data_IF_561664990477
#
_entry.id   IF_561664990477
#
_cell.length_a   1.000
_cell.length_b   1.000
_cell.length_c   1.000
_cell.angle_alpha   90.00
_cell.angle_beta   90.00
_cell.angle_gamma   90.00
#
_symmetry.space_group_name_H-M   'P 1'
#
loop_
_entity.id
_entity.type
_entity.pdbx_description
1 polymer ?
#
# COMPACT_ATOMS: atom_id res chain seq x y z
N UNK A 1 19.32 -4.70 -23.49
CA UNK A 1 20.09 -4.49 -22.29
C UNK A 1 18.57 -4.91 -20.68
N UNK A 2 17.41 -5.53 -21.07
CA UNK A 2 16.63 -6.23 -19.78
C UNK A 2 17.00 -7.28 -19.25
N UNK A 3 17.86 -7.99 -19.63
CA UNK A 3 18.52 -9.56 -19.09
C UNK A 3 19.62 -9.85 -18.11
N UNK A 4 20.06 -8.80 -17.48
CA UNK A 4 21.28 -8.34 -16.51
C UNK A 4 21.10 -8.92 -14.77
N UNK A 5 19.59 -8.69 -14.67
CA UNK A 5 19.24 -8.78 -13.18
C UNK A 5 18.41 -10.22 -12.83
N UNK A 6 18.06 -10.66 -13.88
CA UNK A 6 17.25 -12.19 -13.96
C UNK A 6 18.02 -13.38 -13.40
N UNK A 7 19.24 -13.16 -14.73
CA UNK A 7 20.46 -13.56 -14.51
C UNK A 7 21.43 -14.00 -12.83
N UNK A 8 21.38 -12.25 -12.54
CA UNK A 8 22.46 -12.38 -11.70
C UNK A 8 22.03 -12.68 -10.00
N UNK A 9 20.71 -12.51 -9.91
CA UNK A 9 19.67 -12.83 -8.78
C UNK A 9 19.29 -14.26 -8.34
N UNK A 10 19.84 -15.33 -9.24
CA UNK A 10 20.00 -16.43 -9.08
C UNK A 10 21.61 -16.92 -8.50
N UNK A 11 22.50 -16.37 -8.26
CA UNK A 11 23.67 -16.09 -7.71
C UNK A 11 23.81 -15.44 -6.87
N UNK A 12 23.20 -14.51 -6.58
CA UNK A 12 23.35 -14.06 -5.13
C UNK A 12 22.91 -14.64 -4.33
N UNK A 13 23.04 -15.01 -2.79
CA UNK A 13 22.45 -15.62 -1.89
C UNK A 13 21.61 -14.59 -1.32
N UNK A 14 20.47 -14.55 -0.68
CA UNK A 14 19.75 -13.38 0.07
C UNK A 14 20.66 -12.78 1.35
N UNK A 15 21.61 -13.57 1.99
CA UNK A 15 22.25 -13.13 2.52
C UNK A 15 23.11 -11.79 2.33
N UNK A 16 23.68 -12.27 1.09
CA UNK A 16 24.84 -11.27 0.12
C UNK A 16 24.20 -10.01 -0.33
N UNK A 17 23.03 -10.49 -0.51
CA UNK A 17 21.48 -9.11 -1.10
C UNK A 17 21.89 -8.04 -0.03
N UNK A 18 21.30 -9.10 0.89
CA UNK A 18 21.06 -7.31 1.83
C UNK A 18 22.30 -7.40 2.45
N UNK A 19 23.14 -7.80 2.54
CA UNK A 19 24.72 -6.84 3.07
C UNK A 19 24.73 -5.80 2.08
N UNK A 20 24.50 -6.15 0.48
CA UNK A 20 24.88 -5.01 -0.56
C UNK A 20 23.91 -3.81 -0.02
N UNK A 21 22.38 -4.11 -0.41
CA UNK A 21 21.45 -3.19 0.28
C UNK A 21 22.19 -2.50 1.35
N UNK A 22 22.29 -3.36 2.68
CA UNK A 22 22.95 -2.40 4.02
C UNK A 22 24.31 -1.24 3.51
N UNK A 23 25.00 -2.18 2.25
CA UNK A 23 26.22 -1.43 2.71
C UNK A 23 25.75 -0.14 0.99
N UNK A 24 24.72 0.39 0.85
CA UNK A 24 24.72 1.00 -0.09
C UNK A 24 25.28 1.32 -1.12
N UNK A 25 25.84 -0.47 -1.65
CA UNK A 25 26.49 -1.60 -2.15
C UNK A 25 26.02 -1.48 -3.86
N UNK A 26 24.72 -1.59 -3.89
CA UNK A 26 23.67 -2.01 -5.10
C UNK A 26 23.39 -1.09 -4.87
N UNK A 27 23.34 -0.15 -6.60
CA UNK A 27 22.33 0.59 -6.94
C UNK A 27 20.87 0.66 -6.61
N UNK A 28 20.23 1.76 -5.90
CA UNK A 28 19.18 1.18 -5.62
C UNK A 28 17.68 1.74 -6.61
N UNK A 29 18.57 1.98 -7.92
CA UNK A 29 17.46 2.07 -8.92
C UNK A 29 17.48 0.84 -9.54
N UNK A 30 18.34 -0.84 -9.02
CA UNK A 30 18.42 -2.01 -9.97
C UNK A 30 17.90 -2.88 -9.20
N UNK A 31 16.80 -2.41 -8.20
CA UNK A 31 16.06 -4.26 -7.26
C UNK A 31 14.37 -4.22 -8.11
N UNK A 32 14.88 -3.81 -9.39
CA UNK A 32 13.04 -3.66 -10.23
C UNK A 32 13.50 -5.21 -11.13
N UNK A 33 12.34 -6.24 -10.81
CA UNK A 33 11.76 -7.48 -11.06
C UNK A 33 12.33 -7.94 -10.30
N UNK A 34 13.16 -7.79 -9.11
CA UNK A 34 14.29 -8.69 -7.84
C UNK A 34 13.15 -9.63 -7.54
N UNK A 35 13.78 -10.85 -6.52
CA UNK A 35 13.42 -11.52 -5.63
C UNK A 35 13.58 -11.55 -3.90
N UNK A 36 13.10 -10.42 -3.51
CA UNK A 36 13.01 -9.73 -2.42
C UNK A 36 12.02 -10.96 -0.96
N UNK A 37 11.66 -11.44 -1.45
CA UNK A 37 10.34 -12.29 -0.77
C UNK A 37 11.11 -13.10 0.29
N UNK A 38 10.76 -12.76 1.59
CA UNK A 38 10.90 -13.48 3.11
C UNK A 38 12.24 -12.72 3.50
N UNK A 39 13.12 -11.62 2.56
CA UNK A 39 14.14 -10.75 3.26
C UNK A 39 14.00 -10.68 4.45
N UNK A 40 14.98 -9.89 5.67
CA UNK A 40 14.76 -9.30 6.91
C UNK A 40 15.26 -8.00 6.12
N UNK A 41 14.30 -6.71 5.74
CA UNK A 41 14.70 -5.53 5.78
C UNK A 41 14.44 -4.55 6.52
N UNK A 42 13.80 -5.09 7.49
CA UNK A 42 13.93 -4.19 9.14
C UNK A 42 15.07 -3.08 9.46
N UNK A 43 14.44 -1.47 9.81
CA UNK A 43 15.31 -0.48 10.47
C UNK A 43 16.35 -0.58 9.23
N UNK A 44 16.04 -0.48 7.56
CA UNK A 44 17.28 -0.34 6.45
C UNK A 44 17.08 1.14 6.01
N UNK A 45 17.63 2.21 5.81
CA UNK A 45 17.38 3.46 4.34
C UNK A 45 17.61 3.20 3.09
N UNK A 46 16.71 3.04 2.91
CA UNK A 46 15.87 2.43 1.35
C UNK A 46 15.20 3.40 0.77
N UNK A 47 15.24 4.82 1.15
CA UNK A 47 14.76 6.20 0.83
C UNK A 47 15.48 5.75 -1.17
N UNK A 48 14.20 6.39 -2.06
CA UNK A 48 14.18 6.51 -3.46
C UNK A 48 14.32 4.76 -3.85
N UNK A 49 14.37 3.65 -3.00
CA UNK A 49 13.65 2.24 -3.58
C UNK A 49 13.38 2.17 -5.06
N UNK A 50 13.94 1.98 -6.31
CA UNK A 50 13.17 1.35 -7.29
C UNK A 50 13.12 -0.20 -6.98
N UNK A 51 11.95 -0.86 -7.01
CA UNK A 51 11.13 -1.87 -6.41
C UNK A 51 10.12 -2.58 -7.64
N UNK A 52 10.11 -1.51 -8.42
CA UNK A 52 8.83 -1.72 -9.79
C UNK A 52 8.85 -3.23 -10.18
N UNK A 53 7.70 -4.48 -9.90
CA UNK A 53 7.16 -5.01 -10.10
C UNK A 53 8.30 -6.98 -9.50
N UNK A 54 9.04 -5.90 -8.28
CA UNK A 54 9.80 -7.04 -7.83
C UNK A 54 8.78 -7.62 -6.69
N UNK A 55 9.28 -9.12 -6.53
CA UNK A 55 8.72 -10.27 -5.55
C UNK A 55 9.08 -9.95 -4.17
N UNK A 56 7.98 -8.91 -3.00
CA UNK A 56 8.47 -8.69 -1.38
C UNK A 56 7.10 -9.60 -0.83
N UNK A 57 7.05 -10.78 -1.24
CA UNK A 57 5.97 -11.58 -0.17
C UNK A 57 6.71 -11.75 0.84
N UNK A 58 6.12 -11.68 2.02
CA UNK A 58 6.37 -11.40 3.62
C UNK A 58 7.77 -10.95 3.20
N UNK A 59 8.34 -10.04 3.48
CA UNK A 59 9.69 -9.31 3.46
C UNK A 59 8.96 -8.28 4.79
N UNK A 60 10.09 -8.24 5.65
CA UNK A 60 10.01 -7.47 6.67
C UNK A 60 10.67 -6.17 6.87
N UNK A 61 9.89 -5.06 6.41
CA UNK A 61 9.81 -3.87 6.34
C UNK A 61 9.99 -3.23 8.16
N UNK A 62 10.19 -3.55 8.94
CA UNK A 62 9.29 -2.81 10.38
C UNK A 62 10.54 -1.98 10.62
N UNK A 63 10.08 -0.68 10.47
CA UNK A 63 10.68 0.72 10.69
C UNK A 63 11.42 1.11 9.45
N UNK A 64 11.29 0.44 8.10
CA UNK A 64 12.64 0.85 7.37
C UNK A 64 11.99 2.21 7.01
N UNK A 65 13.19 2.83 6.47
CA UNK A 65 12.75 4.41 5.50
C UNK A 65 12.80 4.32 3.95
N UNK A 66 11.62 4.47 3.62
CA UNK A 66 11.07 3.85 1.90
C UNK A 66 10.67 5.37 1.61
N UNK A 67 10.97 6.00 1.77
CA UNK A 67 10.99 7.70 1.68
C UNK A 67 10.71 7.76 -0.11
N UNK A 68 9.79 8.00 -0.87
CA UNK A 68 10.09 8.41 -2.00
C UNK A 68 10.25 7.07 -3.04
N UNK A 69 10.59 6.09 -2.31
CA UNK A 69 10.11 4.56 -3.58
C UNK A 69 8.99 4.29 -4.23
N UNK A 70 9.64 3.57 -5.51
CA UNK A 70 8.93 3.21 -5.86
C UNK A 70 8.71 1.89 -6.23
N UNK A 71 7.27 1.30 -5.81
CA UNK A 71 7.17 0.43 -5.71
C UNK A 71 6.04 -0.59 -6.38
N UNK A 72 5.59 0.42 -7.02
CA UNK A 72 4.54 -0.12 -8.26
C UNK A 72 4.45 -1.35 -8.58
N UNK A 73 3.37 -2.62 -8.86
CA UNK A 73 3.30 -3.12 -9.88
C UNK A 73 4.19 -4.44 -8.66
N UNK A 74 4.10 -4.47 -7.36
CA UNK A 74 5.09 -5.28 -6.74
C UNK A 74 4.18 -6.22 -6.01
N UNK A 75 4.85 -7.53 -6.03
CA UNK A 75 3.97 -8.55 -4.65
C UNK A 75 4.38 -7.84 -3.32
N UNK A 76 3.99 -7.58 -2.58
CA UNK A 76 3.96 -7.35 -1.10
C UNK A 76 3.03 -8.52 -0.45
N UNK A 77 2.76 -9.14 -0.53
CA UNK A 77 1.68 -10.02 0.17
C UNK A 77 2.09 -10.55 1.41
N UNK A 78 1.16 -10.31 2.47
CA UNK A 78 2.01 -10.39 3.85
C UNK A 78 3.11 -9.74 4.21
N UNK A 79 3.28 -8.85 3.38
CA UNK A 79 4.71 -8.21 4.10
C UNK A 79 4.40 -7.28 5.64
N UNK A 80 5.45 -7.52 5.96
CA UNK A 80 5.63 -6.36 7.59
C UNK A 80 6.29 -5.06 7.11
N UNK A 81 5.28 -3.94 7.04
CA UNK A 81 5.43 -3.11 6.59
C UNK A 81 5.20 -2.22 7.74
N UNK A 82 4.64 -2.51 9.69
CA UNK A 82 4.80 -1.52 10.67
C UNK A 82 5.58 -0.88 11.03
N UNK A 83 5.52 0.15 11.44
CA UNK A 83 6.34 1.86 11.45
C UNK A 83 7.32 2.07 10.44
N UNK A 84 7.04 1.67 9.27
CA UNK A 84 7.47 1.61 8.01
C UNK A 84 7.24 3.77 7.95
N UNK A 85 8.37 4.35 7.12
CA UNK A 85 8.73 5.71 6.68
C UNK A 85 8.02 5.73 5.41
N UNK A 86 6.92 5.50 4.83
CA UNK A 86 6.12 5.74 3.40
C UNK A 86 5.74 6.55 2.55
N UNK A 87 6.36 7.93 2.98
CA UNK A 87 5.94 9.17 2.85
C UNK A 87 6.53 9.23 1.24
N UNK A 88 5.57 9.88 0.65
CA UNK A 88 5.63 9.95 -0.88
C UNK A 88 5.99 8.44 -2.14
N UNK A 89 5.50 7.26 -1.15
CA UNK A 89 6.05 5.95 -1.76
C UNK A 89 4.85 5.64 -2.86
N UNK A 90 5.04 5.17 -4.22
CA UNK A 90 4.64 4.89 -5.32
C UNK A 90 3.94 3.39 -5.12
N UNK A 91 3.08 2.93 -4.58
CA UNK A 91 2.53 1.04 -4.69
C UNK A 91 1.33 0.75 -6.09
N UNK A 92 1.14 2.15 -6.99
CA UNK A 92 0.27 1.93 -7.62
C UNK A 92 0.08 0.53 -8.15
N UNK A 93 -1.17 -0.24 -8.14
CA UNK A 93 -1.26 -1.79 -9.10
C UNK A 93 -0.69 -2.86 -8.13
N UNK A 94 0.07 -2.55 -6.69
CA UNK A 94 0.86 -4.26 -6.06
C UNK A 94 0.00 -4.58 -5.24
N UNK A 95 0.24 -6.06 -5.19
CA UNK A 95 -0.61 -6.66 -4.23
C UNK A 95 0.04 -6.50 -2.66
N UNK A 96 -0.85 -6.18 -2.08
CA UNK A 96 -0.72 -5.95 -0.84
C UNK A 96 -1.25 -6.84 0.67
N UNK A 97 -2.44 -7.83 -0.28
CA UNK A 97 -2.94 -8.63 0.65
C UNK A 97 -2.37 -9.27 1.65
N UNK A 98 -3.44 -9.02 2.69
CA UNK A 98 -2.50 -9.29 4.22
C UNK A 98 -1.15 -8.29 4.94
N UNK A 99 -1.25 -7.48 4.21
CA UNK A 99 0.29 -6.65 4.56
C UNK A 99 -0.14 -6.05 6.15
N UNK A 100 1.04 -5.79 6.84
CA UNK A 100 0.96 -5.31 8.11
C UNK A 100 1.49 -3.74 7.66
N UNK A 101 0.59 -2.85 8.06
CA UNK A 101 0.72 -1.41 7.95
C UNK A 101 0.55 -0.73 8.84
N UNK A 102 0.35 -1.09 10.34
CA UNK A 102 0.64 -1.02 11.50
C UNK A 102 1.43 0.21 11.88
N UNK A 103 0.79 1.47 12.20
CA UNK A 103 1.53 2.69 13.01
C UNK A 103 3.13 3.38 11.48
N UNK A 104 2.45 2.90 10.19
CA UNK A 104 2.91 3.58 9.39
C UNK A 104 2.39 4.76 8.65
N UNK A 105 3.85 5.45 8.53
CA UNK A 105 3.41 6.71 8.09
C UNK A 105 3.28 6.70 6.37
N UNK A 106 2.11 7.01 6.00
CA UNK A 106 1.57 6.98 4.64
C UNK A 106 1.00 8.28 4.07
N UNK A 107 1.70 9.72 4.58
CA UNK A 107 1.45 10.70 3.83
C UNK A 107 2.08 10.85 2.58
N UNK A 108 1.16 11.41 1.25
CA UNK A 108 1.23 11.41 0.03
C UNK A 108 1.65 10.23 -0.66
N UNK A 109 1.24 8.71 0.35
CA UNK A 109 1.20 7.19 -0.50
C UNK A 109 0.40 7.49 -1.45
N UNK A 110 0.55 6.46 -2.88
CA UNK A 110 -0.11 6.42 -3.50
C UNK A 110 -0.35 4.58 -3.61
N UNK A 111 -2.09 4.42 -3.68
CA UNK A 111 -1.97 3.06 -3.73
C UNK A 111 -3.00 2.91 -4.90
N UNK A 112 -3.12 3.49 -5.91
CA UNK A 112 -3.94 3.41 -7.09
C UNK A 112 -3.74 1.97 -7.84
N UNK A 113 -5.14 1.57 -7.57
CA UNK A 113 -5.51 0.11 -7.74
C UNK A 113 -4.98 -0.63 -7.38
N UNK A 114 -4.41 -0.60 -5.81
CA UNK A 114 -3.46 -1.50 -5.08
C UNK A 114 -4.40 -2.40 -4.17
N UNK A 115 -3.85 -3.62 -4.28
CA UNK A 115 -4.75 -4.21 -3.51
C UNK A 115 -4.63 -4.46 -2.18
N UNK A 116 -5.23 -3.89 -0.88
CA UNK A 116 -5.12 -4.05 0.37
C UNK A 116 -5.75 -5.13 1.33
N UNK A 117 -6.40 -5.91 0.37
CA UNK A 117 -7.36 -7.07 0.89
C UNK A 117 -6.86 -7.84 2.33
N UNK A 118 -7.51 -7.68 3.44
CA UNK A 118 -6.76 -8.41 4.68
C UNK A 118 -5.53 -7.92 4.96
N UNK A 119 -5.49 -6.73 5.03
CA UNK A 119 -4.22 -5.51 5.26
C UNK A 119 -4.69 -4.83 6.75
N UNK A 120 -3.73 -4.69 7.90
CA UNK A 120 -3.78 -4.06 8.98
C UNK A 120 -3.20 -2.61 8.73
N UNK A 121 -4.35 -1.67 8.74
CA UNK A 121 -3.87 0.05 8.93
C UNK A 121 -3.53 0.79 10.15
N UNK A 122 -4.16 -0.13 11.26
CA UNK A 122 -4.32 0.28 12.79
C UNK A 122 -3.32 1.83 13.42
N UNK A 123 -3.67 2.36 13.45
CA UNK A 123 -2.98 3.42 13.60
C UNK A 123 -1.90 4.20 12.41
N UNK A 124 -2.04 3.99 11.35
CA UNK A 124 -1.19 4.47 10.27
C UNK A 124 -1.89 5.81 10.10
N UNK A 125 -0.88 6.35 9.48
CA UNK A 125 -0.90 7.90 9.52
C UNK A 125 -1.35 8.38 8.13
N UNK A 126 -2.78 8.47 7.49
CA UNK A 126 -3.51 8.81 6.54
C UNK A 126 -4.18 9.97 6.55
N UNK A 127 -4.10 10.77 5.63
CA UNK A 127 -5.00 11.76 5.17
C UNK A 127 -5.16 12.18 3.77
N UNK A 128 -5.63 13.49 3.94
CA UNK A 128 -6.47 13.34 2.11
C UNK A 128 -5.16 13.97 1.09
N UNK A 129 -4.24 13.22 1.31
CA UNK A 129 -3.03 13.31 0.50
C UNK A 129 -2.61 12.05 0.04
N UNK A 130 -2.97 10.78 0.45
CA UNK A 130 -2.94 9.20 0.56
C UNK A 130 -3.86 9.10 0.05
N UNK A 131 -3.30 8.66 -1.87
CA UNK A 131 -4.26 8.39 -3.01
C UNK A 131 -4.66 6.69 -2.66
N UNK A 132 -5.54 6.47 -2.63
CA UNK A 132 -6.47 5.15 -2.43
C UNK A 132 -7.78 5.16 -3.81
N UNK A 133 -7.60 5.75 -5.22
CA UNK A 133 -8.16 5.54 -6.03
C UNK A 133 -8.39 4.28 -6.81
N UNK A 134 -9.44 3.39 -7.26
CA UNK A 134 -9.13 2.19 -7.17
C UNK A 134 -8.90 1.23 -6.30
N UNK A 135 -8.55 1.74 -5.47
CA UNK A 135 -7.91 0.84 -4.52
C UNK A 135 -8.64 -0.50 -3.80
N UNK A 136 -8.18 -1.79 -3.87
CA UNK A 136 -8.84 -2.89 -3.25
C UNK A 136 -9.03 -3.11 -1.61
N UNK A 137 -10.18 -2.73 -0.75
CA UNK A 137 -10.33 -2.52 0.22
C UNK A 137 -10.91 -4.06 1.05
N UNK A 138 -11.02 -5.22 0.73
CA UNK A 138 -11.92 -6.03 1.47
C UNK A 138 -11.36 -6.52 2.88
N UNK A 139 -12.30 -6.27 3.56
CA UNK A 139 -11.74 -6.91 4.74
C UNK A 139 -10.35 -6.24 5.59
N UNK A 140 -10.21 -5.05 5.43
CA UNK A 140 -9.57 -4.25 5.65
C UNK A 140 -9.50 -3.81 6.93
N UNK A 141 -8.42 -3.83 7.71
CA UNK A 141 -8.52 -3.24 9.51
C UNK A 141 -8.30 -1.65 9.11
N UNK A 142 -9.16 -0.65 9.75
CA UNK A 142 -8.54 0.41 9.40
C UNK A 142 -9.20 1.20 10.68
N UNK A 143 -8.67 2.58 11.16
CA UNK A 143 -9.32 3.45 12.11
C UNK A 143 -10.70 3.92 11.54
N UNK A 144 -12.03 4.12 12.11
CA UNK A 144 -13.02 4.36 11.34
C UNK A 144 -12.77 6.09 11.40
N UNK A 145 -11.87 6.93 11.41
CA UNK A 145 -11.86 8.31 11.06
C UNK A 145 -10.77 8.18 10.34
N UNK A 146 -10.18 7.54 9.85
CA UNK A 146 -9.37 7.33 8.28
C UNK A 146 -10.09 6.78 7.36
N UNK A 147 -11.35 6.09 7.37
CA UNK A 147 -12.21 5.30 6.38
C UNK A 147 -12.91 6.02 5.97
N UNK A 148 -13.31 7.46 5.71
CA UNK A 148 -13.70 8.37 5.25
C UNK A 148 -12.64 8.61 4.21
N UNK A 149 -11.53 8.89 4.69
CA UNK A 149 -10.57 9.36 3.67
C UNK A 149 -10.50 8.23 2.39
N UNK A 150 -10.06 7.26 2.69
CA UNK A 150 -10.13 6.21 1.45
C UNK A 150 -11.35 5.61 0.68
N UNK A 151 -12.44 6.23 1.16
CA UNK A 151 -13.55 6.19 0.76
C UNK A 151 -13.90 7.18 0.01
N UNK A 152 -14.12 8.67 0.31
CA UNK A 152 -13.48 9.90 -0.78
C UNK A 152 -12.42 10.12 -1.58
N UNK A 153 -11.71 9.04 -1.50
CA UNK A 153 -10.33 8.98 -2.53
C UNK A 153 -10.93 7.92 -3.74
N UNK A 154 -12.26 7.02 -3.77
CA UNK A 154 -12.64 6.45 -4.73
C UNK A 154 -11.96 4.99 -4.39
N UNK A 155 -11.44 4.66 -3.50
CA UNK A 155 -11.54 2.92 -2.68
C UNK A 155 -12.58 2.22 -2.95
N UNK A 156 -12.90 0.72 -2.78
CA UNK A 156 -13.37 0.37 -3.50
C UNK A 156 -13.50 -1.12 -1.63
N UNK A 157 -14.01 -0.28 -1.18
CA UNK A 157 -14.38 -1.05 0.31
C UNK A 157 -15.08 -2.10 0.48
N UNK A 158 -15.52 -3.19 1.44
CA UNK A 158 -15.95 -4.10 1.55
C UNK A 158 -15.41 -5.03 2.54
N UNK A 159 -16.76 -4.75 3.40
CA UNK A 159 -16.66 -5.98 4.80
C UNK A 159 -17.35 -7.35 4.68
N UNK A 160 -17.14 -8.17 5.52
CA UNK A 160 -17.69 -9.49 5.95
C UNK A 160 -18.64 -9.62 6.63
N UNK A 161 -18.90 -8.78 7.13
CA UNK A 161 -19.76 -9.00 8.53
C UNK A 161 -20.57 -7.66 8.88
N UNK A 162 -21.47 -7.04 8.22
CA UNK A 162 -22.75 -6.57 9.35
C UNK A 162 -22.18 -4.97 9.22
N UNK A 163 -21.06 -4.38 9.50
CA UNK A 163 -20.91 -2.87 9.76
C UNK A 163 -21.06 -1.80 8.45
N UNK A 164 -21.41 -2.47 7.52
CA UNK A 164 -21.86 -2.31 6.05
C UNK A 164 -22.92 -0.98 6.35
N UNK A 165 -23.82 -1.64 7.29
CA UNK A 165 -24.65 -0.17 7.61
C UNK A 165 -24.70 0.82 8.31
N UNK A 166 -23.60 0.36 9.18
CA UNK A 166 -22.46 1.79 9.84
C UNK A 166 -21.80 3.04 8.56
N UNK A 167 -20.74 2.10 7.81
CA UNK A 167 -20.10 2.77 6.98
C UNK A 167 -21.54 3.34 6.10
N UNK A 168 -22.93 2.87 5.48
CA UNK A 168 -23.29 3.72 4.54
C UNK A 168 -24.23 4.98 5.00
N UNK A 169 -24.74 4.74 6.57
CA UNK A 169 -25.09 5.83 6.91
C UNK A 169 -24.47 6.84 7.37
N UNK A 170 -22.88 6.69 7.51
CA UNK A 170 -21.87 7.44 7.61
C UNK A 170 -21.22 7.99 5.96
N UNK A 171 -21.22 7.25 5.40
CA UNK A 171 -20.83 7.85 4.12
C UNK A 171 -21.86 9.13 2.85
N UNK A 172 -23.15 8.66 3.77
CA UNK A 172 -24.31 9.49 2.99
C UNK A 172 -24.24 10.77 3.92
N UNK A 173 -23.93 10.74 5.46
CA UNK A 173 -23.89 12.07 6.26
C UNK A 173 -22.62 12.89 6.03
N UNK A 174 -21.45 12.34 5.66
CA UNK A 174 -20.60 13.00 5.33
C UNK A 174 -20.65 13.43 4.09
N UNK A 175 -21.48 12.90 3.21
CA UNK A 175 -21.70 13.36 1.65
C UNK A 175 -22.38 14.51 1.20
N UNK A 176 -23.77 14.59 2.13
CA UNK A 176 -24.52 15.11 2.07
C UNK A 176 -24.55 16.67 2.68
N UNK A 177 -22.89 16.36 3.38
CA UNK A 177 -22.65 18.00 3.59
C UNK A 177 -21.85 18.85 2.86
N UNK A 178 -21.68 18.33 1.32
CA UNK A 178 -20.68 19.14 0.58
C UNK A 178 -21.15 19.13 -0.87
N UNK A 179 -22.61 19.26 -1.41
CA UNK A 179 -23.41 19.20 -2.74
C UNK A 179 -24.90 19.16 -2.35
N UNK A 180 -25.47 20.49 -2.25
CA UNK A 180 -25.91 21.30 -3.52
C UNK A 180 -27.19 20.78 -4.09
N UNK A 181 -28.02 21.44 -4.16
CA UNK A 181 -29.29 20.98 -4.81
C UNK A 181 -29.81 19.79 -5.56
N UNK A 182 -31.34 19.38 -5.25
CA UNK A 182 -31.82 18.31 -5.63
C UNK A 182 -32.39 18.80 -7.24
N UNK A 183 -32.26 17.86 -8.08
CA UNK A 183 -32.67 17.87 -9.41
C UNK A 183 -32.44 16.19 -9.64
N UNK A 184 -33.54 15.56 -10.68
CA UNK A 184 -33.69 14.57 -10.65
C UNK A 184 -33.09 13.07 -9.98
N UNK A 185 -34.48 12.48 -9.54
CA UNK A 185 -34.96 10.71 -10.39
C UNK A 185 -36.17 11.18 -9.29
N UNK A 186 -37.05 10.67 -10.75
CA UNK A 186 -38.44 10.34 -11.05
C UNK A 186 -38.21 8.83 -10.50
N UNK A 187 -39.77 8.47 -10.05
CA UNK A 187 -39.95 6.65 -9.72
C UNK A 187 -40.24 5.92 -10.53
N UNK A 188 -39.56 5.31 -10.61
CA UNK A 188 -39.64 4.13 -11.70
C UNK A 188 -40.65 2.59 -10.72
N UNK A 189 -41.96 2.92 -10.90
CA UNK A 189 -42.89 2.05 -10.63
C UNK A 189 -42.67 0.65 -11.50
N UNK A 190 -42.72 -0.46 -11.36
CA UNK A 190 -43.54 -1.32 -10.54
C UNK A 190 -42.47 -2.56 -10.19
#
# INVERSE_FOLDING_TARGET
>A
MRRIINAFCSYLSKRRLRRQIINKKVNIRLLLDSDLSYMNLSNIDMRGAKMTASNLKKTLFKRTALQGAVINSANLSGANLSDAKLIFVNFSGSDLRGANLRGANLYKTNFDGANLSYADLTGAKIDITTNFTNAIMINVIIDINRLNIAITSGAKIQHRNGYDHLLHSLSLKSYNKKKITPANFAPVTY
#
